data_IF_358730166839
#
_entry.id   IF_358730166839
#
_cell.length_a   1.000
_cell.length_b   1.000
_cell.length_c   1.000
_cell.angle_alpha   90.00
_cell.angle_beta   90.00
_cell.angle_gamma   90.00
#
_symmetry.space_group_name_H-M   'P 1'
#
loop_
_entity.id
_entity.type
_entity.pdbx_description
1 polymer ?
#
# COMPACT_ATOMS: atom_id res chain seq x y z
N UNK A 1 8.19 15.73 23.45
CA UNK A 1 6.91 15.42 23.15
C UNK A 1 6.18 13.87 23.18
N UNK A 2 5.50 13.16 23.86
CA UNK A 2 4.99 11.96 24.30
C UNK A 2 4.04 11.72 22.82
N UNK A 3 4.83 10.76 21.88
CA UNK A 3 3.60 10.49 20.80
C UNK A 3 3.99 8.54 20.54
N UNK A 4 2.41 8.12 20.05
CA UNK A 4 2.17 6.93 20.04
C UNK A 4 1.75 6.32 18.77
N UNK A 5 1.76 5.45 18.37
CA UNK A 5 2.06 4.92 17.00
C UNK A 5 1.16 3.53 16.76
N UNK A 6 0.03 3.99 16.14
CA UNK A 6 -1.01 2.99 15.74
C UNK A 6 -1.07 2.49 14.17
N UNK A 7 -0.54 1.48 13.88
CA UNK A 7 -0.45 0.65 12.83
C UNK A 7 -1.57 -0.14 12.53
N UNK A 8 -2.77 0.41 11.32
CA UNK A 8 -3.47 -0.15 10.75
C UNK A 8 -3.49 -0.96 9.90
N UNK A 9 -4.02 -2.03 9.33
CA UNK A 9 -4.01 -2.70 8.38
C UNK A 9 -5.45 -3.68 8.03
N UNK A 10 -6.15 -2.61 7.50
CA UNK A 10 -7.34 -3.30 7.10
C UNK A 10 -8.19 -3.05 8.26
N UNK A 11 -8.82 -3.88 8.73
CA UNK A 11 -9.55 -4.13 10.10
C UNK A 11 -8.89 -4.42 11.49
N UNK A 12 -7.65 -4.47 11.35
CA UNK A 12 -6.81 -4.80 12.45
C UNK A 12 -5.80 -3.40 12.95
N UNK A 13 -5.83 -3.30 13.85
CA UNK A 13 -5.12 -1.68 14.60
C UNK A 13 -4.17 -2.49 15.70
N UNK A 14 -3.10 -2.32 15.43
CA UNK A 14 -1.91 -2.63 16.31
C UNK A 14 -1.35 -1.27 16.92
N UNK A 15 -1.83 -0.80 18.55
CA UNK A 15 -1.45 0.01 19.13
C UNK A 15 -0.62 -0.13 19.80
N UNK A 16 0.32 1.37 19.95
CA UNK A 16 1.63 1.45 21.09
C UNK A 16 1.11 1.82 21.65
N UNK A 17 0.97 1.24 22.69
CA UNK A 17 0.44 1.85 24.63
C UNK A 17 1.41 2.55 25.57
N UNK A 18 2.83 2.25 25.19
CA UNK A 18 3.53 2.96 25.68
C UNK A 18 4.58 4.27 25.03
N UNK A 19 4.26 4.21 24.07
CA UNK A 19 4.64 5.53 23.38
C UNK A 19 6.13 5.85 23.18
N UNK A 20 6.66 6.80 22.77
CA UNK A 20 7.88 7.38 22.38
C UNK A 20 8.11 8.75 22.69
N UNK A 21 8.74 9.16 23.11
CA UNK A 21 9.23 10.92 23.60
C UNK A 21 9.90 11.43 22.08
N UNK A 22 9.39 12.29 21.39
CA UNK A 22 10.02 12.84 19.65
C UNK A 22 10.00 14.24 20.02
N UNK A 23 11.05 15.19 19.86
CA UNK A 23 11.20 16.77 19.82
C UNK A 23 10.17 17.44 18.86
N UNK A 24 9.55 16.74 17.94
CA UNK A 24 8.33 17.60 17.53
C UNK A 24 7.58 16.32 16.54
N UNK A 25 6.71 16.61 15.53
CA UNK A 25 5.94 15.87 14.64
C UNK A 25 6.62 15.48 13.25
N UNK A 26 7.36 16.01 13.14
CA UNK A 26 8.16 15.52 11.85
C UNK A 26 9.12 14.62 12.17
N UNK A 27 9.62 14.51 13.27
CA UNK A 27 10.68 13.49 13.45
C UNK A 27 9.91 12.43 14.00
N UNK A 28 8.50 12.58 14.57
CA UNK A 28 7.88 11.22 14.64
C UNK A 28 7.34 10.14 13.48
N UNK A 29 6.94 11.58 12.46
CA UNK A 29 6.39 10.88 11.36
C UNK A 29 7.67 10.38 10.35
N UNK A 30 8.67 10.94 10.74
CA UNK A 30 10.45 10.23 10.16
C UNK A 30 9.83 8.33 10.62
N UNK A 31 9.53 8.90 11.38
CA UNK A 31 10.08 7.54 12.73
C UNK A 31 8.62 6.38 12.02
N UNK A 32 7.86 6.81 11.95
CA UNK A 32 7.06 5.99 11.37
C UNK A 32 7.01 5.78 10.10
N UNK A 33 7.67 6.43 9.42
CA UNK A 33 7.93 6.15 8.21
C UNK A 33 8.87 4.98 7.73
N UNK A 34 9.85 4.88 8.46
CA UNK A 34 10.59 4.24 8.64
C UNK A 34 10.03 3.01 8.95
N UNK A 35 9.04 2.90 10.06
CA UNK A 35 8.22 1.47 10.56
C UNK A 35 7.28 0.92 9.18
N UNK A 36 6.63 2.06 8.70
CA UNK A 36 6.19 1.88 7.79
C UNK A 36 6.94 0.93 6.54
N UNK A 37 8.12 1.03 6.23
CA UNK A 37 9.22 1.04 5.07
C UNK A 37 9.23 -0.80 5.59
N UNK A 38 9.72 -1.06 7.16
CA UNK A 38 9.77 -2.18 7.54
C UNK A 38 9.13 -3.09 7.06
N UNK A 39 7.98 -2.96 7.76
CA UNK A 39 6.83 -3.73 7.36
C UNK A 39 6.71 -3.97 5.14
N UNK A 40 6.45 -2.65 5.17
CA UNK A 40 6.16 -3.11 3.27
C UNK A 40 7.16 -4.16 2.98
N UNK A 41 8.83 -3.65 3.61
CA UNK A 41 9.42 -4.46 2.94
C UNK A 41 9.83 -6.09 2.71
N UNK A 42 8.86 -6.47 4.53
CA UNK A 42 8.52 -7.40 4.66
C UNK A 42 7.66 -8.52 4.05
N UNK A 43 6.80 -8.11 4.26
CA UNK A 43 5.44 -8.33 3.15
C UNK A 43 5.71 -7.99 1.99
N UNK A 44 5.50 -7.88 0.98
CA UNK A 44 6.82 -8.03 -0.05
C UNK A 44 7.51 -9.20 -0.31
N UNK A 45 8.54 -9.36 0.42
CA UNK A 45 9.21 -10.43 1.13
C UNK A 45 8.93 -11.79 1.01
N UNK A 46 7.78 -11.61 1.74
CA UNK A 46 6.56 -12.98 1.81
C UNK A 46 5.96 -12.96 0.64
N UNK A 47 5.81 -12.16 -0.81
CA UNK A 47 5.17 -12.38 -1.60
C UNK A 47 3.54 -11.75 -1.57
N UNK A 48 3.73 -11.29 0.11
CA UNK A 48 2.38 -10.19 0.30
C UNK A 48 1.95 -9.32 -0.98
N UNK A 49 0.87 -8.50 -0.22
CA UNK A 49 0.30 -7.27 -0.80
C UNK A 49 0.09 -6.00 0.55
N UNK A 50 0.61 -4.89 -0.13
CA UNK A 50 0.17 -3.80 0.35
C UNK A 50 -1.29 -3.18 0.39
N UNK A 51 -2.23 -3.26 1.08
CA UNK A 51 -3.60 -2.51 0.82
C UNK A 51 -3.28 -1.25 1.05
N UNK A 52 -4.50 -0.73 0.15
CA UNK A 52 -4.70 0.44 -0.06
C UNK A 52 -4.73 1.78 1.12
N UNK A 53 -5.30 0.99 2.02
CA UNK A 53 -5.88 1.52 3.04
C UNK A 53 -4.81 1.23 4.36
N UNK A 54 -3.81 0.88 4.23
CA UNK A 54 -2.73 0.50 5.26
C UNK A 54 -1.83 1.45 5.35
N UNK A 55 -1.68 1.93 6.72
CA UNK A 55 -1.12 3.14 7.67
C UNK A 55 -0.91 3.15 8.78
N UNK A 56 0.14 4.16 9.29
CA UNK A 56 0.08 4.21 10.50
C UNK A 56 -0.49 5.72 11.25
N UNK A 57 -0.82 5.95 12.24
CA UNK A 57 -1.84 6.61 12.89
C UNK A 57 -0.74 7.33 14.01
N UNK A 58 -0.21 8.55 14.07
CA UNK A 58 1.04 9.35 15.04
C UNK A 58 -0.16 10.11 15.33
N UNK A 59 -0.16 9.29 17.36
CA UNK A 59 -1.48 10.21 18.08
C UNK A 59 -0.81 10.52 19.44
N UNK A 60 -1.20 11.62 19.98
CA UNK A 60 -0.39 12.92 21.02
C UNK A 60 -1.25 11.69 22.18
N UNK A 61 -1.19 11.98 23.13
CA UNK A 61 -1.43 11.51 24.82
C UNK A 61 -2.77 12.01 24.72
N UNK A 62 -3.51 12.34 24.23
CA UNK A 62 -5.13 12.55 24.23
C UNK A 62 -6.28 11.58 23.15
N UNK A 63 -5.30 10.90 22.37
CA UNK A 63 -5.52 10.33 21.35
C UNK A 63 -6.01 11.15 20.48
N UNK A 64 -5.62 12.06 19.74
CA UNK A 64 -5.29 12.83 18.99
C UNK A 64 -4.33 12.72 17.69
N UNK A 65 -5.01 12.84 16.46
CA UNK A 65 -4.38 12.08 15.49
C UNK A 65 -3.70 13.01 14.61
N UNK A 66 -2.37 13.26 14.97
CA UNK A 66 -1.00 14.50 14.54
C UNK A 66 -0.78 14.16 13.12
N UNK A 67 -0.54 13.10 13.13
CA UNK A 67 -0.02 12.67 11.23
C UNK A 67 -0.81 11.27 10.90
N UNK A 68 -0.49 11.26 9.59
CA UNK A 68 -0.83 9.86 9.27
C UNK A 68 0.58 9.52 7.74
N UNK A 69 0.88 8.31 8.07
CA UNK A 69 1.87 7.79 6.93
C UNK A 69 1.40 6.45 6.06
N UNK A 70 0.79 7.01 4.99
CA UNK A 70 0.14 5.70 4.12
C UNK A 70 1.50 4.79 3.62
N UNK A 71 1.16 3.94 3.82
CA UNK A 71 1.92 2.46 3.60
C UNK A 71 2.60 2.35 1.65
N UNK A 72 1.54 2.80 0.89
CA UNK A 72 1.40 3.40 -0.54
C UNK A 72 2.83 4.33 -0.44
N UNK A 73 2.64 5.35 -0.42
CA UNK A 73 3.17 6.38 -0.12
C UNK A 73 4.92 6.01 0.06
N UNK A 74 4.59 4.90 1.03
CA UNK A 74 6.33 3.99 1.32
C UNK A 74 7.05 3.80 0.12
N UNK A 75 6.04 2.80 -0.52
CA UNK A 75 6.47 1.95 -2.08
C UNK A 75 6.86 2.73 -3.35
N UNK A 76 6.64 3.70 -3.15
CA UNK A 76 6.15 4.70 -4.18
C UNK A 76 7.52 6.03 -3.94
N UNK A 77 7.77 6.32 -3.07
CA UNK A 77 8.52 7.30 -2.87
C UNK A 77 10.22 6.97 -3.03
N UNK A 78 10.85 5.65 -2.91
CA UNK A 78 11.81 5.09 -3.51
C UNK A 78 11.88 5.21 -4.96
N UNK A 79 10.97 4.95 -5.77
CA UNK A 79 11.10 4.83 -7.32
C UNK A 79 11.15 6.80 -7.61
N UNK A 80 10.82 7.42 -6.63
CA UNK A 80 10.69 9.13 -7.18
C UNK A 80 12.23 9.41 -7.22
N UNK A 81 12.74 9.11 -6.03
CA UNK A 81 14.24 9.58 -5.41
C UNK A 81 15.20 9.01 -6.69
N UNK A 82 14.88 7.79 -7.25
CA UNK A 82 15.73 7.29 -8.31
C UNK A 82 15.72 7.79 -9.80
N UNK A 83 14.36 8.61 -9.83
CA UNK A 83 14.58 9.50 -11.27
C UNK A 83 14.44 10.96 -11.02
N UNK A 84 16.18 11.58 -11.40
CA UNK A 84 16.54 12.82 -10.51
C UNK A 84 15.63 13.69 -11.62
N UNK A 85 15.43 14.92 -10.55
CA UNK A 85 14.50 15.76 -10.94
C UNK A 85 14.08 16.05 -11.99
N UNK A 86 15.58 16.06 -13.29
CA UNK A 86 14.73 16.08 -14.78
C UNK A 86 13.91 15.31 -15.23
N UNK A 87 13.45 14.44 -14.63
CA UNK A 87 12.42 13.93 -15.18
C UNK A 87 11.11 14.09 -14.63
N UNK A 88 10.93 14.28 -13.77
CA UNK A 88 9.51 14.67 -13.14
C UNK A 88 9.36 16.50 -13.71
N UNK A 89 10.27 17.11 -13.96
CA UNK A 89 10.25 18.31 -15.22
C UNK A 89 9.78 18.49 -16.32
N UNK A 90 9.94 17.07 -16.53
CA UNK A 90 9.25 17.19 -18.17
C UNK A 90 8.27 16.41 -18.40
N UNK A 91 7.91 15.81 -17.18
CA UNK A 91 6.07 15.56 -16.77
C UNK A 91 5.37 16.46 -16.57
N UNK A 92 5.83 17.27 -16.04
CA UNK A 92 4.80 18.48 -15.67
C UNK A 92 4.52 19.34 -16.73
N UNK A 93 5.02 19.37 -18.31
CA UNK A 93 5.19 19.99 -19.22
C UNK A 93 4.47 19.13 -20.24
N UNK A 94 3.48 18.55 -19.88
CA UNK A 94 2.94 17.73 -20.56
C UNK A 94 3.19 16.44 -21.78
N UNK A 95 4.40 15.72 -21.71
CA UNK A 95 4.90 15.14 -22.30
C UNK A 95 4.58 13.34 -21.78
N UNK A 96 4.00 12.36 -22.35
CA UNK A 96 3.83 11.61 -21.69
C UNK A 96 5.17 10.14 -21.64
N UNK A 97 5.46 10.25 -20.54
CA UNK A 97 6.89 9.39 -20.15
C UNK A 97 5.64 7.76 -20.40
N UNK A 98 6.15 6.93 -20.70
CA UNK A 98 5.91 5.66 -20.52
C UNK A 98 6.45 5.09 -19.69
N UNK A 99 5.99 4.91 -18.38
CA UNK A 99 5.91 3.99 -17.14
C UNK A 99 6.55 2.64 -17.36
N UNK A 100 7.46 1.46 -17.86
CA UNK A 100 7.09 0.25 -18.49
C UNK A 100 6.91 -0.47 -17.04
N UNK A 101 6.88 0.00 -15.90
CA UNK A 101 6.61 -0.82 -14.55
C UNK A 101 4.93 -0.38 -14.14
N UNK A 102 4.20 0.51 -14.67
CA UNK A 102 2.67 0.76 -13.94
C UNK A 102 1.81 -0.07 -15.06
N UNK A 103 2.56 -0.54 -16.41
CA UNK A 103 1.69 -1.41 -17.52
C UNK A 103 1.86 -3.29 -16.52
N UNK A 104 2.66 -3.34 -15.54
CA UNK A 104 2.83 -5.08 -15.39
C UNK A 104 1.64 -5.08 -14.35
N UNK A 105 1.77 -4.18 -13.53
CA UNK A 105 0.75 -4.76 -12.61
C UNK A 105 -0.42 -4.79 -12.28
N UNK A 106 -0.80 -3.24 -13.24
CA UNK A 106 -2.23 -3.40 -13.74
C UNK A 106 -3.11 -4.37 -14.38
N UNK A 107 -1.77 -4.66 -15.64
CA UNK A 107 -1.89 -5.97 -16.61
C UNK A 107 -2.27 -7.15 -15.72
N UNK A 108 -1.44 -7.50 -14.69
CA UNK A 108 -1.15 -8.29 -13.79
C UNK A 108 -2.74 -8.76 -13.41
N UNK A 109 -3.24 -7.88 -12.60
CA UNK A 109 -4.94 -7.46 -11.89
C UNK A 109 -5.79 -7.50 -12.92
N UNK A 110 -5.53 -6.72 -13.63
CA UNK A 110 -6.48 -7.06 -14.93
C UNK A 110 -6.96 -9.03 -15.77
N UNK A 111 -5.61 -9.15 -15.70
CA UNK A 111 -5.28 -10.47 -16.34
C UNK A 111 -5.84 -11.58 -15.34
N UNK A 112 -5.70 -11.44 -14.23
CA UNK A 112 -5.81 -12.11 -12.96
C UNK A 112 -7.72 -12.18 -12.94
N UNK A 113 -8.07 -10.91 -12.51
CA UNK A 113 -9.25 -10.85 -12.66
C UNK A 113 -10.32 -11.32 -13.78
N UNK A 114 -9.69 -11.19 -14.99
CA UNK A 114 -10.48 -12.11 -16.27
C UNK A 114 -9.93 -13.50 -16.34
N UNK A 115 -8.87 -14.04 -15.67
CA UNK A 115 -8.77 -15.32 -15.49
C UNK A 115 -9.71 -15.92 -14.46
N UNK A 116 -10.05 -15.23 -13.62
CA UNK A 116 -10.51 -15.45 -12.20
C UNK A 116 -12.07 -15.34 -12.47
N UNK A 117 -12.34 -14.50 -13.60
CA UNK A 117 -14.01 -14.73 -14.22
C UNK A 117 -14.26 -15.66 -15.18
N UNK A 118 -13.34 -15.91 -16.06
CA UNK A 118 -13.06 -17.13 -16.94
C UNK A 118 -13.22 -18.52 -16.20
N UNK A 119 -12.68 -19.03 -15.13
CA UNK A 119 -12.66 -19.91 -14.29
C UNK A 119 -13.80 -20.47 -13.57
N UNK A 120 -14.17 -19.00 -13.23
CA UNK A 120 -16.15 -18.69 -12.88
C UNK A 120 -16.87 -19.79 -13.51
N UNK A 121 -16.72 -18.71 -14.54
CA UNK A 121 -17.75 -19.04 -16.02
C UNK A 121 -17.95 -20.60 -16.09
N UNK A 122 -16.38 -21.31 -16.39
CA UNK A 122 -16.38 -22.53 -16.89
C UNK A 122 -17.12 -23.43 -15.62
N UNK A 123 -16.93 -23.22 -14.08
CA UNK A 123 -17.40 -23.70 -13.42
C UNK A 123 -18.90 -24.11 -13.75
N UNK A 124 -19.26 -23.09 -13.83
CA UNK A 124 -21.15 -22.38 -13.31
C UNK A 124 -21.68 -23.29 -14.78
N UNK A 125 -20.54 -23.24 -16.33
CA UNK A 125 -21.25 -24.03 -17.52
C UNK A 125 -21.06 -25.34 -16.94
N UNK A 126 -20.02 -25.92 -16.23
CA UNK A 126 -19.76 -27.47 -16.16
C UNK A 126 -20.83 -28.12 -15.09
N UNK A 127 -21.41 -27.33 -14.09
CA UNK A 127 -22.45 -27.32 -13.11
C UNK A 127 -23.93 -27.71 -14.38
N UNK A 128 -24.21 -26.43 -14.85
CA UNK A 128 -25.14 -26.55 -15.41
C UNK A 128 -25.67 -27.60 -16.73
N UNK A 129 -24.58 -28.07 -17.34
CA UNK A 129 -24.37 -29.37 -18.20
C UNK A 129 -24.80 -30.83 -17.25
N UNK A 130 -24.14 -30.49 -15.76
CA UNK A 130 -24.35 -31.69 -14.94
C UNK A 130 -25.51 -31.99 -14.45
N UNK A 131 -26.23 -30.84 -14.23
CA UNK A 131 -27.69 -30.96 -14.16
C UNK A 131 -28.98 -31.05 -14.75
N UNK A 132 -28.21 -30.52 -16.41
CA UNK A 132 -29.39 -31.52 -16.85
C UNK A 132 -29.22 -32.75 -17.98
N UNK A 133 -28.25 -33.12 -16.70
CA UNK A 133 -27.96 -34.92 -17.31
C UNK A 133 -28.08 -35.45 -16.21
N UNK A 134 -29.34 -34.95 -15.29
CA UNK A 134 -29.70 -35.79 -13.77
C UNK A 134 -30.69 -35.43 -13.46
#
# INVERSE_FOLDING_TARGET
MLIFFDIIMGLQRVADDEGAEFDNIEAARAEARTIASDIVIEELRRGGNVGADWRIDVRDVAGTILAQVLFYEVVFEPIANSYTATSLRRHLLGDPVPIPSYHRSVATVTEARAIAANVRNVFREIKQRLDEIT
#
